data_IF_523799508001
#
_entry.id   IF_523799508001
#
_cell.length_a   1.000
_cell.length_b   1.000
_cell.length_c   1.000
_cell.angle_alpha   90.00
_cell.angle_beta   90.00
_cell.angle_gamma   90.00
#
_symmetry.space_group_name_H-M   'P 1'
#
loop_
_entity.id
_entity.type
_entity.pdbx_description
1 polymer ?
#
# COMPACT_ATOMS: atom_id res chain seq x y z
N UNK A 1 4.76 6.63 -2.99
CA UNK A 1 4.72 6.40 -4.35
C UNK A 1 3.79 6.24 -4.62
N UNK A 2 2.79 6.62 -5.70
CA UNK A 2 1.84 6.49 -6.45
C UNK A 2 1.77 6.19 -7.45
N UNK A 3 1.30 4.69 -8.04
CA UNK A 3 1.35 4.08 -9.69
C UNK A 3 0.51 5.31 -10.25
N UNK A 4 -0.24 4.35 -11.73
CA UNK A 4 -1.53 4.99 -12.24
C UNK A 4 -2.45 4.80 -11.72
N UNK A 5 -3.64 4.93 -12.28
CA UNK A 5 -4.95 4.74 -12.00
C UNK A 5 -5.37 4.66 -10.53
N UNK A 6 -4.99 5.03 -9.38
CA UNK A 6 -5.69 4.90 -8.35
C UNK A 6 -6.16 5.69 -7.88
N UNK A 7 -7.45 4.86 -7.12
CA UNK A 7 -8.79 5.21 -6.22
C UNK A 7 -8.09 5.56 -5.06
N UNK A 8 -8.90 6.48 -4.32
CA UNK A 8 -8.80 6.52 -2.88
C UNK A 8 -10.16 7.31 -3.01
N UNK A 9 -10.85 6.70 -1.96
CA UNK A 9 -12.77 6.86 -1.89
C UNK A 9 -13.15 7.10 -0.10
N UNK A 10 -13.05 8.12 -0.17
CA UNK A 10 -13.23 7.97 1.96
C UNK A 10 -14.46 8.23 2.19
N UNK A 11 -15.57 7.63 1.16
CA UNK A 11 -17.08 7.78 1.20
C UNK A 11 -18.04 7.58 0.48
N UNK A 12 -19.53 7.14 0.28
CA UNK A 12 -20.22 7.49 -0.55
C UNK A 12 -21.27 8.35 -0.92
N UNK A 13 -21.27 9.55 -0.38
CA UNK A 13 -22.13 10.38 -0.55
C UNK A 13 -21.50 10.93 -2.15
N UNK A 14 -22.76 11.30 -3.08
CA UNK A 14 -24.57 11.51 -2.00
C UNK A 14 -25.04 10.13 -1.80
N UNK A 15 -24.81 9.03 -1.81
CA UNK A 15 -25.70 7.85 -1.87
C UNK A 15 -26.00 7.20 -0.56
N UNK A 16 -26.96 7.63 0.30
CA UNK A 16 -27.14 7.17 1.52
C UNK A 16 -27.60 5.95 2.10
N UNK A 17 -26.74 5.35 2.82
CA UNK A 17 -26.90 3.89 3.41
C UNK A 17 -27.37 3.83 4.83
N UNK A 18 -28.34 3.62 4.86
CA UNK A 18 -29.65 3.03 6.28
C UNK A 18 -29.51 1.87 6.70
N UNK A 19 -29.46 1.43 8.09
CA UNK A 19 -29.47 -0.23 8.56
C UNK A 19 -31.14 -0.15 8.64
N UNK A 20 -31.35 -1.03 8.41
CA UNK A 20 -33.24 -1.26 7.90
C UNK A 20 -33.84 -1.57 9.44
N UNK A 21 -33.26 -1.96 10.61
CA UNK A 21 -33.17 -2.56 11.68
C UNK A 21 -33.62 -1.11 12.48
N UNK A 22 -32.68 -0.67 12.48
CA UNK A 22 -32.06 1.23 13.73
C UNK A 22 -32.74 1.79 12.89
N UNK A 23 -32.67 2.11 11.59
CA UNK A 23 -32.85 3.43 10.47
C UNK A 23 -31.72 4.55 10.99
N UNK A 24 -30.43 4.01 11.92
CA UNK A 24 -29.42 4.51 11.79
C UNK A 24 -28.44 4.67 10.17
N UNK A 25 -27.61 5.64 9.93
CA UNK A 25 -26.90 6.24 9.25
C UNK A 25 -25.82 5.60 9.05
N UNK A 26 -25.36 4.44 7.65
CA UNK A 26 -24.28 3.62 8.32
C UNK A 26 -22.74 3.90 7.64
N UNK A 27 -22.88 4.93 6.70
CA UNK A 27 -21.60 5.84 6.18
C UNK A 27 -20.42 6.56 7.42
N UNK A 28 -19.85 5.57 7.73
CA UNK A 28 -18.84 6.05 8.89
C UNK A 28 -17.08 6.06 8.42
N UNK A 29 -17.28 7.55 7.54
CA UNK A 29 -15.66 8.02 7.48
C UNK A 29 -14.74 8.42 8.06
N UNK A 30 -13.85 7.54 9.00
CA UNK A 30 -12.63 8.28 9.82
C UNK A 30 -11.47 8.22 8.94
N UNK A 31 -11.74 8.83 7.72
CA UNK A 31 -11.23 9.21 6.93
C UNK A 31 -10.08 8.20 6.39
N UNK A 32 -8.49 8.21 5.39
CA UNK A 32 -8.15 7.87 4.58
C UNK A 32 -6.74 7.90 5.40
N UNK A 33 -5.64 6.64 5.69
CA UNK A 33 -4.27 6.84 6.24
C UNK A 33 -3.43 6.53 5.34
N UNK A 34 -2.71 6.91 4.50
CA UNK A 34 -1.20 6.17 4.36
C UNK A 34 -0.14 6.30 4.79
N UNK A 35 0.60 5.03 5.02
CA UNK A 35 1.69 5.74 6.03
C UNK A 35 3.26 6.17 5.45
N UNK A 36 4.18 6.51 5.75
CA UNK A 36 5.26 6.69 4.97
C UNK A 36 6.14 5.78 4.33
N UNK A 37 6.62 6.31 3.18
CA UNK A 37 7.18 5.29 2.12
C UNK A 37 6.00 4.27 1.73
N UNK A 38 4.79 4.41 1.43
CA UNK A 38 4.28 3.57 1.01
C UNK A 38 3.84 3.32 -0.66
N UNK A 39 4.03 2.02 -1.57
CA UNK A 39 3.98 2.38 -2.77
C UNK A 39 2.27 1.78 -3.11
N UNK A 40 1.49 2.09 -4.06
CA UNK A 40 0.65 1.79 -4.47
C UNK A 40 0.43 1.51 -5.60
N UNK A 41 0.58 0.43 -6.04
CA UNK A 41 0.40 -0.40 -7.21
C UNK A 41 -1.01 0.10 -7.77
N UNK A 42 -0.32 0.19 -9.77
CA UNK A 42 -1.31 0.69 -10.60
C UNK A 42 -2.71 0.17 -10.36
N UNK A 43 -3.64 0.92 -10.49
CA UNK A 43 -5.40 0.86 -10.61
C UNK A 43 -5.66 -0.15 -8.87
N UNK A 44 -4.92 -0.09 -8.01
CA UNK A 44 -5.64 -0.28 -6.55
C UNK A 44 -6.35 0.96 -5.92
N UNK A 45 -7.66 0.31 -5.27
CA UNK A 45 -8.70 0.88 -5.25
C UNK A 45 -8.56 0.63 -3.48
N UNK A 46 -8.49 1.79 -2.72
CA UNK A 46 -8.22 2.35 -1.07
C UNK A 46 -9.60 2.79 -0.77
N UNK A 47 -10.41 2.33 -0.26
CA UNK A 47 -11.74 2.40 0.72
C UNK A 47 -11.48 3.66 1.65
N UNK A 48 -12.68 4.21 2.26
CA UNK A 48 -12.47 4.65 3.47
C UNK A 48 -12.52 3.87 4.74
N UNK A 49 -12.09 4.58 5.56
CA UNK A 49 -11.64 4.00 7.24
C UNK A 49 -10.28 3.13 7.35
N UNK A 50 -10.02 3.21 5.72
CA UNK A 50 -8.45 2.07 6.11
C UNK A 50 -7.18 2.91 6.43
N UNK A 51 -6.17 2.25 7.05
CA UNK A 51 -5.06 2.56 6.92
C UNK A 51 -4.28 1.46 6.57
N UNK A 52 -2.87 2.24 6.04
CA UNK A 52 -1.87 1.42 5.25
C UNK A 52 -0.41 2.05 6.37
N UNK A 53 0.25 1.15 6.96
CA UNK A 53 1.23 1.36 7.51
C UNK A 53 2.59 1.50 6.92
N UNK A 54 3.42 1.78 7.39
CA UNK A 54 4.84 2.62 6.80
C UNK A 54 5.53 1.09 5.90
N UNK A 55 5.81 1.57 5.20
CA UNK A 55 6.83 1.11 4.32
C UNK A 55 6.17 -0.43 3.54
N UNK A 56 4.91 -0.37 3.28
CA UNK A 56 3.92 -0.76 2.95
C UNK A 56 4.02 -0.75 1.32
N UNK A 57 3.35 -1.98 0.66
CA UNK A 57 3.59 -1.98 -0.63
C UNK A 57 1.98 -2.94 -1.39
N UNK A 58 1.32 -1.90 -1.67
CA UNK A 58 -0.08 -2.15 -1.94
C UNK A 58 -0.25 -2.95 -3.51
N UNK A 59 -0.23 -3.80 -3.62
CA UNK A 59 -0.49 -5.01 -4.85
C UNK A 59 -1.44 -3.69 -6.05
N UNK A 60 -0.64 -4.27 -7.18
CA UNK A 60 -1.90 -3.64 -8.46
C UNK A 60 -2.81 -4.42 -8.30
N UNK A 61 -4.12 -3.52 -8.72
CA UNK A 61 -5.70 -4.03 -8.84
C UNK A 61 -6.15 -4.25 -7.37
N UNK A 62 -5.66 -3.88 -6.38
CA UNK A 62 -5.64 -4.57 -4.93
C UNK A 62 -7.11 -4.02 -4.34
N UNK A 63 -8.06 -4.24 -3.89
CA UNK A 63 -9.30 -3.68 -2.75
C UNK A 63 -8.99 -3.77 -1.57
N UNK A 64 -8.31 -2.10 -0.94
CA UNK A 64 -8.45 -2.46 0.15
C UNK A 64 -9.16 -1.75 0.93
N UNK A 65 -9.78 -2.83 1.90
CA UNK A 65 -11.56 -2.57 2.64
C UNK A 65 -11.12 -2.32 4.09
N UNK A 66 -10.16 -2.68 4.89
CA UNK A 66 -9.65 -2.45 6.23
C UNK A 66 -8.18 -1.83 6.77
N UNK A 67 -8.47 -1.88 7.64
CA UNK A 67 -7.38 -0.91 8.07
C UNK A 67 -6.10 -2.66 8.03
N UNK A 68 -5.33 -1.66 7.99
CA UNK A 68 -3.53 -2.35 7.96
C UNK A 68 -2.68 -1.63 9.17
N UNK A 69 -1.96 -1.98 10.49
CA UNK A 69 -1.27 -1.36 11.28
C UNK A 69 -0.25 -2.36 10.68
N UNK A 70 0.52 -3.23 10.18
CA UNK A 70 1.48 -3.75 10.23
C UNK A 70 2.24 -2.77 9.37
N UNK A 71 4.07 -2.79 9.53
CA UNK A 71 4.84 -1.73 8.61
C UNK A 71 5.87 -3.01 7.55
N UNK A 72 5.98 -2.67 6.50
CA UNK A 72 7.11 -3.54 5.79
C UNK A 72 6.47 -4.78 5.14
N UNK A 73 5.13 -4.67 5.14
CA UNK A 73 4.64 -5.92 4.22
C UNK A 73 4.02 -5.54 2.94
N UNK A 74 3.56 -6.82 2.36
CA UNK A 74 3.10 -6.50 0.75
C UNK A 74 1.48 -6.94 1.03
N UNK A 75 0.58 -6.04 0.73
CA UNK A 75 -1.10 -6.24 0.43
C UNK A 75 -1.54 -6.24 -0.43
N UNK A 76 -2.03 -7.12 -0.86
CA UNK A 76 -2.75 -7.31 -2.03
C UNK A 76 -3.63 -8.32 -2.19
N UNK A 77 -4.36 -8.44 -3.30
CA UNK A 77 -6.01 -9.08 -3.30
C UNK A 77 -7.20 -8.35 -3.50
N UNK A 78 -8.19 -8.60 -3.85
CA UNK A 78 -9.70 -8.52 -3.70
C UNK A 78 -10.45 -9.51 -3.14
N UNK A 79 -10.88 -9.01 -1.40
CA UNK A 79 -10.44 -7.99 -1.03
C UNK A 79 -8.79 -8.19 -0.46
N UNK A 80 -8.03 -7.40 -0.32
CA UNK A 80 -6.61 -7.31 0.27
C UNK A 80 -6.44 -8.31 1.48
N UNK A 81 -5.19 -8.51 1.68
CA UNK A 81 -4.73 -9.17 2.47
C UNK A 81 -3.26 -8.97 2.52
N UNK A 82 -2.63 -9.03 3.95
CA UNK A 82 -1.13 -8.81 3.77
C UNK A 82 -0.60 -10.66 3.43
N UNK A 83 0.05 -10.76 2.24
CA UNK A 83 0.42 -11.31 1.35
C UNK A 83 1.83 -11.78 1.78
N UNK A 84 2.70 -11.23 2.35
CA UNK A 84 4.06 -11.14 3.08
C UNK A 84 4.81 -10.04 3.72
N UNK A 85 5.44 -10.23 4.96
CA UNK A 85 5.86 -9.36 5.76
C UNK A 85 7.73 -9.55 6.01
N UNK A 86 8.01 -8.58 6.01
CA UNK A 86 9.43 -8.39 6.83
C UNK A 86 10.15 -8.08 4.84
N UNK A 87 9.77 -7.29 4.18
CA UNK A 87 9.88 -6.70 3.11
C UNK A 87 9.68 -5.02 2.55
N UNK A 88 10.88 -4.46 2.51
CA UNK A 88 10.92 -3.14 2.09
C UNK A 88 11.43 -2.75 0.06
N UNK A 89 10.60 -1.50 -0.28
CA UNK A 89 10.70 -1.50 -1.59
C UNK A 89 11.56 -0.22 -1.85
N UNK A 90 12.46 0.37 -2.70
CA UNK A 90 13.06 1.02 -3.45
C UNK A 90 12.83 1.26 -4.97
N UNK A 91 13.21 2.69 -5.47
CA UNK A 91 11.84 3.17 -6.31
C UNK A 91 12.90 2.46 -7.74
N UNK A 92 14.25 2.51 -7.59
CA UNK A 92 15.33 2.16 -8.15
C UNK A 92 16.78 1.87 -8.16
N UNK A 93 17.32 1.61 -8.62
CA UNK A 93 18.92 1.27 -8.37
C UNK A 93 19.68 2.35 -8.03
N UNK A 94 19.35 3.92 -8.99
CA UNK A 94 20.26 4.75 -8.50
C UNK A 94 20.30 4.99 -7.31
N UNK A 95 19.24 5.18 -6.56
CA UNK A 95 18.66 5.54 -4.96
C UNK A 95 19.99 4.72 -4.25
N UNK A 96 20.35 3.30 -4.63
CA UNK A 96 20.85 2.10 -4.05
C UNK A 96 22.36 3.04 -3.75
N UNK A 97 22.61 3.18 -5.05
CA UNK A 97 23.79 3.72 -5.26
C UNK A 97 23.78 5.34 -4.58
N UNK A 98 23.38 6.19 -4.65
CA UNK A 98 22.72 7.76 -4.27
C UNK A 98 23.00 7.60 -2.49
N UNK A 99 22.32 6.24 -1.89
CA UNK A 99 22.60 6.28 -0.48
C UNK A 99 23.42 4.94 0.04
N UNK A 100 24.16 5.04 0.07
CA UNK A 100 24.84 3.58 0.47
C UNK A 100 25.04 3.07 1.56
N UNK A 101 24.41 3.66 2.72
CA UNK A 101 24.21 2.83 3.96
C UNK A 101 22.47 2.34 3.79
N UNK A 102 22.14 2.77 2.87
CA UNK A 102 20.31 2.37 2.39
C UNK A 102 20.98 0.61 1.40
N UNK A 103 21.76 0.70 0.71
CA UNK A 103 22.17 0.02 0.23
C UNK A 103 22.53 -1.43 1.19
N UNK A 104 23.99 -0.71 2.17
CA UNK A 104 24.53 -1.91 3.28
C UNK A 104 23.36 -2.68 3.75
N UNK A 105 22.06 -2.10 4.33
CA UNK A 105 21.10 -2.44 4.67
C UNK A 105 20.45 -3.84 3.62
N UNK A 106 20.33 -3.52 2.50
CA UNK A 106 20.55 -4.88 1.36
C UNK A 106 21.64 -6.31 1.70
N UNK A 107 21.68 -7.58 1.89
CA UNK A 107 22.62 -8.22 1.79
C UNK A 107 23.23 -8.21 0.14
N UNK A 108 24.59 -7.81 0.26
CA UNK A 108 25.75 -7.96 -0.96
C UNK A 108 24.91 -8.82 -1.93
N UNK A 109 24.34 -10.24 -1.95
CA UNK A 109 24.11 -11.04 -2.73
C UNK A 109 22.66 -10.98 -3.53
N UNK A 110 21.78 -9.64 -2.98
CA UNK A 110 21.04 -9.13 -3.63
C UNK A 110 21.29 -8.02 -4.58
N UNK A 111 22.83 -7.18 -4.06
CA UNK A 111 23.24 -6.08 -5.17
C UNK A 111 23.24 -7.02 -5.75
N UNK A 112 24.08 -7.76 -5.64
CA UNK A 112 24.62 -8.59 -6.88
C UNK A 112 24.06 -9.00 -7.83
N UNK A 113 22.79 -9.69 -7.79
CA UNK A 113 21.69 -9.99 -8.67
C UNK A 113 21.59 -8.88 -9.26
N UNK A 114 21.31 -7.76 -9.02
CA UNK A 114 20.86 -6.57 -9.84
C UNK A 114 21.56 -6.04 -10.87
N UNK A 115 22.88 -5.98 -10.33
CA UNK A 115 24.35 -5.95 -11.49
C UNK A 115 24.05 -6.54 -12.15
N UNK A 116 23.76 -8.05 -12.95
CA UNK A 116 24.05 -9.24 -13.51
C UNK A 116 22.37 -9.23 -14.42
N UNK A 117 21.46 -8.41 -14.16
CA UNK A 117 20.15 -8.43 -14.83
C UNK A 117 20.24 -7.22 -15.75
N UNK A 118 21.15 -6.22 -15.67
CA UNK A 118 21.21 -5.04 -16.38
C UNK A 118 22.33 -5.56 -17.54
N UNK A 119 23.16 -6.65 -17.78
CA UNK A 119 23.57 -6.65 -19.03
C UNK A 119 23.19 -7.77 -19.86
#
# INVERSE_FOLDING_TARGET
>A
MFSNNIIIRGGEYPHLIFDLTTNEYLDVSDGIFIGDRVWVGEGAYINKGVSVGNDCIVGARSVVTKRFTVNNAVIAGNPARVVKENVQWVANELLLNAYPDLAASFADTALNRINKTNR
#
